data_IF_262084084462
#
_entry.id   IF_262084084462
#
_cell.length_a   1.000
_cell.length_b   1.000
_cell.length_c   1.000
_cell.angle_alpha   90.00
_cell.angle_beta   90.00
_cell.angle_gamma   90.00
#
_symmetry.space_group_name_H-M   'P 1'
#
loop_
_entity.id
_entity.type
_entity.pdbx_description
1 polymer ?
#
# COMPACT_ATOMS: atom_id res chain seq x y z
N UNK A 1 6.08 2.08 -27.60
CA UNK A 1 5.00 1.90 -26.88
C UNK A 1 4.47 1.13 -25.88
N UNK A 2 4.49 0.10 -26.35
CA UNK A 2 3.70 -1.01 -25.74
C UNK A 2 4.14 -1.45 -24.62
N UNK A 3 5.61 -1.76 -24.58
CA UNK A 3 6.33 -2.10 -23.66
C UNK A 3 6.37 -1.19 -21.83
N UNK A 4 6.73 0.01 -22.20
CA UNK A 4 6.23 1.07 -21.79
C UNK A 4 5.09 1.03 -21.00
N UNK A 5 3.85 0.54 -21.55
CA UNK A 5 2.52 0.64 -20.87
C UNK A 5 2.48 -0.49 -19.85
N UNK A 6 3.03 -1.85 -20.62
CA UNK A 6 2.75 -3.21 -19.51
C UNK A 6 3.87 -3.02 -18.64
N UNK A 7 5.04 -2.11 -18.58
CA UNK A 7 5.83 -2.19 -17.35
C UNK A 7 5.16 -1.40 -16.63
N UNK A 8 4.61 -0.21 -16.75
CA UNK A 8 3.94 0.82 -15.71
C UNK A 8 2.20 -0.39 -15.25
N UNK A 9 1.97 -0.86 -16.00
CA UNK A 9 0.56 -2.18 -15.69
C UNK A 9 1.19 -3.17 -14.70
N UNK A 10 2.59 -3.44 -14.60
CA UNK A 10 2.94 -4.45 -13.77
C UNK A 10 3.33 -3.89 -13.01
N UNK A 11 3.81 -2.46 -12.99
CA UNK A 11 4.36 -2.00 -11.59
C UNK A 11 2.81 -1.43 -10.88
N UNK A 12 1.75 -1.35 -11.30
CA UNK A 12 0.68 -0.65 -10.59
C UNK A 12 0.15 -1.97 -9.98
N UNK A 13 0.15 -3.19 -10.85
CA UNK A 13 -0.19 -4.40 -10.04
C UNK A 13 0.45 -5.14 -8.99
N UNK A 14 2.11 -4.45 -8.76
CA UNK A 14 2.94 -4.87 -7.81
C UNK A 14 2.31 -4.18 -6.51
N UNK A 15 2.30 -2.51 -7.01
CA UNK A 15 1.81 -1.88 -6.02
C UNK A 15 0.37 -2.07 -5.50
N UNK A 16 -0.42 -2.16 -6.02
CA UNK A 16 -1.91 -3.27 -5.58
C UNK A 16 -1.69 -4.32 -4.93
N UNK A 17 -0.69 -5.18 -5.13
CA UNK A 17 -0.06 -6.58 -4.30
C UNK A 17 0.23 -6.24 -2.92
N UNK A 18 1.35 -5.40 -2.98
CA UNK A 18 1.69 -5.02 -1.77
C UNK A 18 0.76 -4.80 -0.73
N UNK A 19 -0.40 -3.76 -0.94
CA UNK A 19 -1.61 -3.42 -0.47
C UNK A 19 -2.60 -4.03 -0.11
N UNK A 20 -2.49 -5.01 -0.94
CA UNK A 20 -3.66 -6.40 -0.55
C UNK A 20 -3.50 -7.63 0.56
N UNK A 21 -1.76 -7.64 0.08
CA UNK A 21 -1.21 -9.26 0.02
C UNK A 21 -1.03 -9.21 1.76
N UNK A 22 -0.97 -8.10 2.65
CA UNK A 22 -0.98 -8.39 4.37
C UNK A 22 -2.47 -8.94 4.44
N UNK A 23 -3.52 -8.39 4.00
CA UNK A 23 -5.00 -9.03 4.51
C UNK A 23 -5.49 -10.25 4.05
N UNK A 24 -5.02 -10.57 2.98
CA UNK A 24 -4.95 -11.86 2.46
C UNK A 24 -4.10 -13.16 3.32
N UNK A 25 -2.75 -12.41 4.11
CA UNK A 25 -2.15 -13.12 5.06
C UNK A 25 -2.32 -13.49 6.17
N UNK A 26 -3.56 -12.36 6.48
CA UNK A 26 -3.79 -12.40 8.08
C UNK A 26 -5.65 -13.68 7.70
N UNK A 27 -6.15 -13.31 6.70
CA UNK A 27 -7.13 -13.86 6.18
C UNK A 27 -6.63 -15.44 6.40
N UNK A 28 -5.96 -15.70 5.53
CA UNK A 28 -5.21 -17.28 5.37
C UNK A 28 -4.91 -18.30 6.82
N UNK A 29 -4.08 -17.32 7.66
CA UNK A 29 -3.24 -17.67 8.87
C UNK A 29 -4.49 -17.79 9.92
N UNK A 30 -5.66 -16.77 9.57
CA UNK A 30 -6.88 -17.16 10.73
C UNK A 30 -7.74 -18.13 10.19
N UNK A 31 -7.56 -18.86 9.26
CA UNK A 31 -8.32 -20.05 8.51
C UNK A 31 -7.90 -21.39 9.04
N UNK A 32 -6.43 -21.33 8.88
CA UNK A 32 -6.08 -22.42 9.61
C UNK A 32 -5.53 -22.64 11.27
N UNK A 33 -5.80 -21.31 11.88
CA UNK A 33 -5.76 -21.22 12.87
C UNK A 33 -7.29 -21.73 13.74
N UNK A 34 -8.10 -21.94 12.97
CA UNK A 34 -9.61 -21.89 13.40
C UNK A 34 -10.34 -20.67 14.37
N UNK A 35 -9.52 -19.56 14.06
CA UNK A 35 -9.84 -18.42 14.47
C UNK A 35 -10.28 -17.25 13.78
N UNK A 36 -11.13 -17.83 12.69
CA UNK A 36 -12.02 -16.86 11.49
C UNK A 36 -13.09 -16.07 12.84
N UNK A 37 -12.21 -14.70 12.47
CA UNK A 37 -12.94 -13.78 13.43
C UNK A 37 -14.17 -13.26 11.91
N UNK A 38 -15.10 -12.82 12.30
CA UNK A 38 -16.57 -12.25 11.99
C UNK A 38 -15.80 -10.46 11.63
N UNK A 39 -15.21 -10.61 10.56
CA UNK A 39 -14.54 -9.04 9.70
C UNK A 39 -13.19 -9.35 8.98
N UNK A 40 -12.99 -11.20 8.70
CA UNK A 40 -11.47 -10.76 8.20
C UNK A 40 -11.85 -10.06 6.49
N UNK A 41 -13.29 -10.06 6.21
CA UNK A 41 -13.86 -9.78 5.12
C UNK A 41 -13.96 -8.24 4.65
N UNK A 42 -13.96 -7.84 5.72
CA UNK A 42 -13.74 -6.28 5.80
C UNK A 42 -12.40 -5.84 5.74
N UNK A 43 -11.24 -6.64 5.73
CA UNK A 43 -9.76 -5.79 6.18
C UNK A 43 -9.63 -6.06 4.01
N UNK A 44 -10.09 -6.98 3.87
CA UNK A 44 -9.75 -7.01 2.25
C UNK A 44 -10.47 -6.34 1.38
N UNK A 45 -11.96 -5.94 1.83
CA UNK A 45 -12.52 -4.82 1.09
C UNK A 45 -11.83 -3.23 1.61
N UNK A 46 -11.25 -3.10 2.58
CA UNK A 46 -10.54 -1.97 3.46
C UNK A 46 -9.32 -1.80 2.70
N UNK A 47 -8.66 -2.95 2.56
CA UNK A 47 -7.23 -3.42 1.57
C UNK A 47 -7.29 -3.41 0.05
N UNK A 48 -8.27 -3.45 -0.27
CA UNK A 48 -8.62 -3.28 -1.98
C UNK A 48 -9.17 -1.93 -2.28
N UNK A 49 -9.97 -0.97 -1.11
CA UNK A 49 -10.47 0.22 -1.34
C UNK A 49 -9.16 1.21 -0.96
N UNK A 50 -7.98 1.09 -0.60
CA UNK A 50 -6.94 1.78 -0.65
C UNK A 50 -6.00 1.48 -1.92
N UNK A 51 -5.88 0.34 -1.98
CA UNK A 51 -4.95 -0.09 -3.21
C UNK A 51 -5.46 0.15 -4.32
N UNK A 52 -6.40 -0.37 -4.92
CA UNK A 52 -6.48 0.73 -6.51
C UNK A 52 -6.41 1.63 -6.42
N UNK A 53 -7.26 2.85 -5.30
CA UNK A 53 -6.56 4.07 -5.73
C UNK A 53 -4.64 4.44 -6.02
N UNK A 54 -4.63 3.92 -5.07
CA UNK A 54 -2.79 3.64 -4.94
C UNK A 54 -2.15 3.06 -6.68
N UNK A 55 -2.90 1.53 -6.76
CA UNK A 55 -2.22 1.54 -7.86
C UNK A 55 -2.51 2.05 -9.46
N UNK A 56 -3.68 2.59 -8.90
CA UNK A 56 -3.81 4.22 -10.20
C UNK A 56 -3.28 5.36 -10.11
N UNK A 57 -2.57 5.64 -9.09
CA UNK A 57 -1.78 6.62 -8.67
C UNK A 57 0.06 6.23 -9.57
N UNK A 58 -0.04 4.95 -9.10
CA UNK A 58 1.22 4.73 -9.85
C UNK A 58 1.51 4.23 -11.21
N UNK A 59 0.24 3.81 -12.08
CA UNK A 59 -0.04 3.61 -13.49
C UNK A 59 0.14 5.59 -13.50
N UNK A 60 -0.08 6.35 -13.48
CA UNK A 60 -0.60 8.04 -13.50
C UNK A 60 1.13 8.81 -13.25
N UNK A 61 1.71 8.05 -12.74
CA UNK A 61 2.92 8.50 -12.70
C UNK A 61 4.05 8.17 -14.07
N UNK A 62 3.95 6.70 -14.00
CA UNK A 62 4.51 6.25 -15.22
C UNK A 62 4.18 6.36 -16.68
N UNK A 63 3.00 6.68 -16.69
CA UNK A 63 2.34 6.72 -17.86
C UNK A 63 2.60 8.06 -18.64
N UNK A 64 2.83 9.34 -18.23
CA UNK A 64 3.21 10.77 -18.91
C UNK A 64 3.78 10.67 -19.89
N UNK A 65 4.04 11.10 -20.77
CA UNK A 65 5.34 11.71 -21.33
C UNK A 65 6.73 12.35 -20.19
N UNK A 66 7.74 11.52 -20.81
CA UNK A 66 8.77 12.48 -20.10
C UNK A 66 8.46 14.22 -20.62
N UNK A 67 8.22 14.99 -19.12
CA UNK A 67 8.45 16.23 -19.05
C UNK A 67 10.14 16.57 -19.88
N UNK A 68 10.46 18.00 -20.63
CA UNK A 68 11.76 18.46 -21.22
C UNK A 68 12.62 18.44 -19.46
N UNK A 69 12.54 18.25 -18.64
CA UNK A 69 12.60 18.51 -17.25
C UNK A 69 12.82 17.48 -16.25
N UNK A 70 12.67 16.03 -16.97
CA UNK A 70 12.79 14.39 -15.96
C UNK A 70 12.79 13.86 -17.16
N UNK A 71 13.71 12.77 -17.21
CA UNK A 71 14.28 11.66 -17.64
C UNK A 71 13.52 10.76 -17.01
N UNK A 72 13.19 9.70 -18.16
CA UNK A 72 12.14 8.38 -18.09
C UNK A 72 13.03 7.28 -16.86
N UNK A 73 14.02 7.36 -16.82
CA UNK A 73 14.95 6.62 -15.85
C UNK A 73 15.20 7.05 -14.41
N UNK A 74 14.75 8.37 -14.09
CA UNK A 74 14.79 9.31 -13.10
C UNK A 74 13.29 8.94 -12.74
N UNK A 75 12.28 8.89 -13.16
CA UNK A 75 11.02 8.64 -13.02
C UNK A 75 10.59 7.18 -12.45
N UNK A 76 11.73 5.89 -13.13
CA UNK A 76 11.46 4.98 -12.75
C UNK A 76 12.15 4.11 -11.06
N UNK A 77 13.39 5.05 -11.34
CA UNK A 77 14.26 5.41 -10.13
C UNK A 77 13.06 5.70 -8.73
N UNK A 78 12.35 6.65 -8.97
CA UNK A 78 11.92 6.96 -8.04
C UNK A 78 10.70 6.37 -7.60
N UNK A 79 9.57 5.58 -8.84
CA UNK A 79 8.87 4.62 -8.76
C UNK A 79 9.23 3.35 -7.79
N UNK A 80 10.41 3.03 -7.84
CA UNK A 80 10.89 1.70 -7.54
C UNK A 80 11.34 2.23 -5.72
N UNK A 81 11.84 3.06 -5.43
CA UNK A 81 12.21 3.58 -4.32
C UNK A 81 11.41 3.35 -3.54
N UNK A 82 9.77 4.39 -4.00
CA UNK A 82 8.55 4.11 -3.74
C UNK A 82 8.09 3.20 -3.47
N UNK A 83 8.25 2.58 -4.00
CA UNK A 83 7.68 0.99 -3.95
C UNK A 83 8.35 0.47 -2.91
N UNK A 84 9.70 0.14 -2.36
CA UNK A 84 10.55 -0.52 -1.43
C UNK A 84 9.84 0.50 -0.27
N UNK A 85 9.58 1.61 0.07
CA UNK A 85 8.91 2.41 1.27
C UNK A 85 7.98 1.76 1.23
N UNK A 86 6.95 1.56 0.43
CA UNK A 86 5.55 1.19 0.34
C UNK A 86 5.66 -0.28 1.07
N UNK A 87 6.04 -1.41 0.33
CA UNK A 87 6.33 -2.68 0.67
C UNK A 87 6.75 -3.01 1.91
N UNK A 88 7.51 -2.23 2.31
CA UNK A 88 8.52 -2.38 3.85
C UNK A 88 7.53 -1.55 4.83
N UNK A 89 6.76 -0.41 4.67
CA UNK A 89 5.78 -0.25 5.31
C UNK A 89 4.93 -1.81 5.33
N UNK A 90 4.23 -1.63 4.09
CA UNK A 90 3.28 -2.71 4.39
C UNK A 90 3.51 -3.82 4.90
N UNK A 91 4.72 -4.46 4.96
CA UNK A 91 4.89 -5.70 6.02
C UNK A 91 4.86 -5.15 7.08
N UNK A 92 5.11 -4.57 7.52
CA UNK A 92 4.70 -4.04 8.92
C UNK A 92 3.27 -3.53 9.94
N UNK A 93 2.54 -3.81 8.55
CA UNK A 93 0.96 -3.72 8.92
C UNK A 93 0.41 -4.64 10.00
N UNK A 94 0.81 -5.89 10.04
CA UNK A 94 -0.01 -6.97 10.97
C UNK A 94 0.93 -6.08 12.74
N UNK A 95 1.90 -6.27 12.74
CA UNK A 95 2.85 -5.41 13.79
C UNK A 95 2.21 -4.51 14.58
N UNK A 96 1.89 -3.76 13.38
CA UNK A 96 1.52 -2.09 13.83
C UNK A 96 -0.08 -2.33 14.36
N UNK A 97 -0.91 -3.14 13.58
CA UNK A 97 -2.86 -2.99 14.01
C UNK A 97 -2.61 -3.78 15.17
N UNK A 98 -1.88 -5.23 15.54
CA UNK A 98 -1.48 -5.60 16.81
C UNK A 98 -1.50 -4.76 17.66
N UNK A 99 -0.22 -4.17 17.86
CA UNK A 99 -0.29 -3.08 18.91
C UNK A 99 -0.77 -2.04 18.69
N UNK A 100 -1.65 -1.16 18.09
CA UNK A 100 -2.55 -0.32 18.15
C UNK A 100 -3.60 -1.01 18.60
N UNK A 101 -4.50 -1.96 18.36
CA UNK A 101 -5.69 -3.15 19.05
C UNK A 101 -5.13 -3.19 20.16
N UNK A 102 -4.26 -3.68 20.69
CA UNK A 102 -3.75 -4.17 21.81
C UNK A 102 -4.12 -2.60 23.45
N UNK A 103 -3.54 -1.62 22.72
CA UNK A 103 -4.02 -0.67 23.69
C UNK A 103 -5.61 0.11 23.37
N UNK A 104 -6.54 -0.37 22.00
CA UNK A 104 -8.03 0.38 22.09
C UNK A 104 -8.98 -1.05 22.60
N UNK A 105 -8.35 -2.11 22.65
CA UNK A 105 -9.38 -3.44 23.61
C UNK A 105 -9.46 -3.00 25.01
N UNK A 106 -8.55 -1.70 25.55
CA UNK A 106 -9.16 -1.35 27.08
C UNK A 106 -10.22 -0.16 26.88
N UNK A 107 -10.65 0.36 25.73
CA UNK A 107 -11.51 1.25 25.71
C UNK A 107 -13.05 1.08 24.97
N UNK A 108 -13.30 -0.35 24.94
CA UNK A 108 -14.80 -0.78 24.49
C UNK A 108 -14.56 -2.13 23.59
N UNK A 109 -14.60 -2.92 23.79
CA UNK A 109 -14.58 -4.42 22.98
C UNK A 109 -15.62 -4.53 22.10
N UNK A 110 -16.66 -3.96 21.81
CA UNK A 110 -18.34 -4.07 20.86
C UNK A 110 -17.78 -3.27 19.91
N UNK A 111 -17.20 -2.56 19.77
CA UNK A 111 -16.75 -1.67 18.23
C UNK A 111 -15.81 -2.27 17.03
N UNK A 112 -16.32 -3.34 16.44
CA UNK A 112 -15.76 -4.35 15.12
C UNK A 112 -15.45 -3.80 14.10
N UNK A 113 -15.87 -2.15 14.07
CA UNK A 113 -15.46 -1.28 12.77
C UNK A 113 -13.77 -0.97 13.08
N UNK A 114 -13.41 -1.00 14.24
CA UNK A 114 -12.04 0.07 14.89
C UNK A 114 -11.23 -0.75 14.17
N UNK A 115 -10.40 -1.81 14.13
CA UNK A 115 -9.75 -2.93 13.48
C UNK A 115 -9.87 -2.64 11.88
N UNK A 116 -10.86 -2.76 10.99
CA UNK A 116 -10.71 -2.57 9.48
C UNK A 116 -10.17 -0.87 9.32
N UNK A 117 -10.62 0.21 10.45
CA UNK A 117 -10.34 1.88 10.02
C UNK A 117 -9.17 1.81 10.84
N UNK A 118 -8.24 1.06 11.32
CA UNK A 118 -6.90 1.38 11.97
C UNK A 118 -5.79 0.45 10.95
N UNK A 119 -6.43 -0.24 10.48
CA UNK A 119 -5.95 -1.34 8.99
C UNK A 119 -5.89 -0.48 7.73
N UNK A 120 -7.03 0.58 7.51
CA UNK A 120 -7.30 1.21 6.23
C UNK A 120 -5.94 2.36 6.86
N UNK A 121 -6.19 3.00 7.73
CA UNK A 121 -5.81 4.49 8.08
C UNK A 121 -3.95 3.86 8.33
N UNK A 122 -3.52 3.13 8.52
CA UNK A 122 -1.60 2.24 8.54
C UNK A 122 -1.29 2.21 7.05
N UNK A 123 -2.34 1.41 6.09
CA UNK A 123 -2.28 1.32 4.58
C UNK A 123 -2.22 3.15 4.28
N UNK A 124 -2.94 3.66 4.41
CA UNK A 124 -2.76 4.80 3.72
C UNK A 124 -1.78 5.89 4.12
N UNK A 125 -1.49 5.64 5.67
CA UNK A 125 0.00 6.38 6.17
C UNK A 125 1.25 5.51 5.54
N UNK A 126 1.28 3.93 4.84
CA UNK A 126 2.13 3.81 3.66
C UNK A 126 2.32 4.36 2.60
N UNK A 127 0.81 4.41 1.78
CA UNK A 127 0.83 4.91 0.89
C UNK A 127 1.34 6.01 0.29
N UNK A 128 1.48 7.32 1.83
CA UNK A 128 1.38 8.74 1.85
C UNK A 128 3.35 8.73 1.62
N UNK A 129 3.66 7.80 2.70
CA UNK A 129 5.19 7.41 2.88
C UNK A 129 6.08 6.95 1.73
N UNK A 130 5.57 6.33 0.98
CA UNK A 130 5.59 5.93 -0.72
C UNK A 130 5.46 6.87 -1.57
N UNK A 131 4.43 7.69 -1.38
CA UNK A 131 4.41 8.90 -2.44
C UNK A 131 5.12 10.32 -2.04
N UNK A 132 5.41 10.58 -0.25
CA UNK A 132 6.13 11.47 -0.65
C UNK A 132 7.93 11.38 -1.05
N UNK A 133 8.49 10.06 -0.50
CA UNK A 133 9.56 9.04 -1.08
C UNK A 133 9.61 9.63 -2.76
N UNK A 134 8.58 9.34 -3.65
CA UNK A 134 8.63 9.19 -4.89
C UNK A 134 9.26 10.91 -5.26
N UNK A 135 8.30 11.99 -4.55
CA UNK A 135 8.45 13.15 -4.65
C UNK A 135 9.57 13.51 -4.36
N UNK A 136 10.14 13.29 -2.96
CA UNK A 136 11.51 13.64 -2.47
C UNK A 136 12.82 13.44 -3.98
N UNK A 137 12.69 12.00 -4.18
CA UNK A 137 13.83 11.37 -5.12
C UNK A 137 13.84 12.25 -6.34
N UNK A 138 12.07 12.54 -6.71
CA UNK A 138 12.46 13.22 -7.83
C UNK A 138 12.94 14.38 -8.02
N UNK A 139 12.29 15.32 -6.38
CA UNK A 139 13.37 16.59 -6.30
C UNK A 139 14.63 16.57 -6.27
N UNK A 140 15.25 15.57 -5.66
CA UNK A 140 16.69 14.85 -5.57
C UNK A 140 17.36 15.08 -6.73
N UNK A 141 17.22 14.40 -7.67
CA UNK A 141 17.51 14.00 -9.03
C UNK A 141 17.23 15.15 -10.34
N UNK A 142 15.98 15.87 -9.82
CA UNK A 142 15.98 17.39 -10.49
C UNK A 142 17.14 18.63 -10.41
N UNK A 143 18.45 18.19 -9.04
CA UNK A 143 18.79 19.31 -8.76
C UNK A 143 20.45 18.43 -9.50
#
# INVERSE_FOLDING_TARGET
>A
MIVSRALALGHSVLVLGAVVTPALVVEHAGDRGGLRAPGDADLIVASVAVGVPAAVLAWRRLHPPASRWQSRTDVWIAALTSFGVLAGAASALPAVVLHATTGLAALDADAGWRVPAVWAGSQLAAVAAGEATHRAVLRWLAR
#
